data_IF_779710011943
#
_entry.id   IF_779710011943
#
_cell.length_a   1.000
_cell.length_b   1.000
_cell.length_c   1.000
_cell.angle_alpha   90.00
_cell.angle_beta   90.00
_cell.angle_gamma   90.00
#
_symmetry.space_group_name_H-M   'P 1'
#
loop_
_entity.id
_entity.type
_entity.pdbx_description
1 polymer ?
#
# COMPACT_ATOMS: atom_id res chain seq x y z
N UNK A 1 1.94 -6.46 -23.27
CA UNK A 1 1.85 -6.57 -22.31
C UNK A 1 2.73 -5.76 -21.02
N UNK A 2 2.70 -4.52 -20.29
CA UNK A 2 3.44 -4.15 -19.73
C UNK A 2 3.65 -4.94 -18.20
N UNK A 3 4.19 -5.68 -17.44
CA UNK A 3 4.15 -6.53 -16.35
C UNK A 3 5.02 -5.18 -15.37
N UNK A 4 4.36 -5.95 -13.97
CA UNK A 4 5.00 -5.07 -12.63
C UNK A 4 7.01 -5.41 -12.49
N UNK A 5 7.01 -6.61 -12.86
CA UNK A 5 8.46 -6.80 -13.24
C UNK A 5 9.37 -6.25 -13.84
N UNK A 6 8.90 -5.85 -15.13
CA UNK A 6 9.22 -5.01 -15.94
C UNK A 6 9.63 -3.81 -15.68
N UNK A 7 8.17 -2.88 -15.16
CA UNK A 7 8.34 -1.82 -14.63
C UNK A 7 9.17 -1.38 -13.53
N UNK A 8 9.37 -2.52 -12.48
CA UNK A 8 10.75 -2.09 -11.67
C UNK A 8 12.06 -2.50 -12.09
N UNK A 9 12.52 -3.03 -13.14
CA UNK A 9 14.12 -2.79 -14.21
C UNK A 9 13.92 -1.68 -14.30
N UNK A 10 13.22 -0.43 -14.60
CA UNK A 10 13.54 0.97 -14.81
C UNK A 10 14.21 0.85 -13.01
N UNK A 11 14.12 0.55 -12.08
CA UNK A 11 14.41 1.42 -10.85
C UNK A 11 15.68 0.45 -10.37
N UNK A 12 15.24 -0.84 -10.54
CA UNK A 12 16.30 -1.77 -9.94
C UNK A 12 16.70 -2.41 -10.79
N UNK A 13 18.44 -2.87 -11.06
CA UNK A 13 19.62 -3.69 -11.74
C UNK A 13 19.21 -5.12 -11.33
N UNK A 14 18.97 -5.19 -9.76
CA UNK A 14 18.47 -6.72 -9.33
C UNK A 14 16.94 -7.06 -9.61
N UNK A 15 16.40 -8.10 -9.16
CA UNK A 15 15.28 -8.70 -9.12
C UNK A 15 14.65 -8.26 -7.38
N UNK A 16 13.49 -7.61 -7.44
CA UNK A 16 12.92 -7.37 -6.18
C UNK A 16 11.29 -7.71 -6.46
N UNK A 17 11.20 -8.51 -5.45
CA UNK A 17 9.80 -9.23 -4.64
C UNK A 17 9.30 -8.34 -3.82
N UNK A 18 7.61 -7.74 -4.27
CA UNK A 18 6.81 -7.55 -2.95
C UNK A 18 6.99 -8.43 -1.91
N UNK A 19 6.74 -8.23 -0.92
CA UNK A 19 6.54 -8.88 0.65
C UNK A 19 5.21 -8.11 1.24
N UNK A 20 4.01 -8.85 1.02
CA UNK A 20 2.57 -8.43 1.73
C UNK A 20 2.62 -8.00 3.06
N UNK A 21 2.14 -7.16 3.98
CA UNK A 21 2.06 -6.52 5.32
C UNK A 21 0.59 -6.61 5.86
N UNK A 22 0.79 -7.18 6.74
CA UNK A 22 -0.82 -6.30 7.47
C UNK A 22 -0.30 -5.62 9.31
N UNK A 23 -0.67 -4.36 8.54
CA UNK A 23 -0.01 -3.62 9.52
C UNK A 23 -0.84 -2.76 10.70
N UNK A 24 -2.29 -4.10 11.02
CA UNK A 24 -3.42 -3.83 11.32
C UNK A 24 -3.96 -2.40 11.51
N UNK A 25 -4.17 -1.40 10.09
CA UNK A 25 -4.89 -0.70 10.00
C UNK A 25 -6.32 -1.36 9.39
N UNK A 26 -7.39 -0.17 10.10
CA UNK A 26 -8.47 -0.16 9.80
C UNK A 26 -9.04 0.18 8.42
N UNK A 27 -10.69 0.13 7.99
CA UNK A 27 -10.78 0.99 7.17
C UNK A 27 -12.05 2.04 7.21
N UNK A 28 -11.66 3.21 7.03
CA UNK A 28 -13.59 4.00 7.47
C UNK A 28 -14.55 3.76 6.91
N UNK A 29 -14.80 3.00 6.00
CA UNK A 29 -15.90 1.76 5.56
C UNK A 29 -16.22 0.84 6.60
N UNK A 30 -15.82 0.42 7.22
CA UNK A 30 -15.90 -0.60 8.31
C UNK A 30 -16.01 0.09 10.03
N UNK A 31 -15.08 0.80 10.13
CA UNK A 31 -15.09 1.44 11.62
C UNK A 31 -16.32 2.25 11.59
N UNK A 32 -16.97 2.75 10.93
CA UNK A 32 -17.97 3.72 10.78
C UNK A 32 -18.05 5.29 10.89
N UNK A 33 -17.07 5.69 10.23
CA UNK A 33 -16.14 6.90 10.19
C UNK A 33 -17.46 7.63 9.05
N UNK A 34 -17.28 6.54 7.96
CA UNK A 34 -18.25 6.74 6.36
C UNK A 34 -18.68 5.95 6.20
N UNK A 35 -18.39 4.18 7.12
CA UNK A 35 -19.62 3.21 6.26
C UNK A 35 -19.57 2.51 7.97
N UNK A 36 -19.96 1.42 7.47
CA UNK A 36 -20.39 -0.05 8.07
C UNK A 36 -20.39 -0.88 7.01
N UNK A 37 -19.31 -2.35 7.30
CA UNK A 37 -19.57 -3.56 6.35
C UNK A 37 -18.39 -3.69 5.74
N UNK A 38 -18.11 -2.37 4.83
CA UNK A 38 -16.66 -2.35 3.77
C UNK A 38 -17.51 -2.43 2.62
N UNK A 39 -16.54 -2.29 1.23
CA UNK A 39 -17.14 -2.82 0.29
C UNK A 39 -17.41 -3.87 0.17
N UNK A 40 -18.60 -4.13 -0.93
CA UNK A 40 -19.30 -5.41 -1.19
C UNK A 40 -18.26 -6.93 -1.79
N UNK A 41 -17.41 -6.41 -2.08
CA UNK A 41 -16.30 -6.95 -2.64
C UNK A 41 -14.95 -7.63 -1.99
N UNK A 42 -15.33 -6.69 -0.82
CA UNK A 42 -14.38 -6.84 0.38
C UNK A 42 -14.14 -7.56 1.09
N UNK A 43 -12.62 -8.76 1.08
CA UNK A 43 -12.49 -9.39 1.57
C UNK A 43 -10.67 -9.58 1.82
N UNK A 44 -10.47 -9.38 2.75
CA UNK A 44 -8.84 -9.06 2.89
C UNK A 44 -8.17 -10.15 3.46
N UNK A 45 -8.70 -11.30 3.91
CA UNK A 45 -8.01 -12.28 4.54
C UNK A 45 -7.99 -13.30 3.01
N UNK A 46 -8.28 -13.02 2.06
CA UNK A 46 -8.29 -14.06 0.71
C UNK A 46 -6.28 -13.37 0.28
N UNK A 47 -6.02 -12.23 0.54
CA UNK A 47 -4.82 -11.72 -0.22
C UNK A 47 -3.76 -11.62 1.16
N UNK A 48 -4.08 -12.26 2.20
CA UNK A 48 -3.47 -12.21 3.50
C UNK A 48 -2.46 -13.72 3.07
N UNK A 49 -1.18 -13.88 2.91
CA UNK A 49 -0.29 -14.87 3.08
C UNK A 49 -0.32 -15.40 4.85
N UNK A 50 -0.09 -16.72 5.37
CA UNK A 50 -0.05 -16.97 6.58
C UNK A 50 0.94 -15.91 7.82
N UNK A 51 1.92 -15.44 7.14
CA UNK A 51 2.36 -15.04 7.92
C UNK A 51 2.22 -13.56 8.32
N UNK A 52 1.19 -12.81 7.20
CA UNK A 52 0.49 -11.51 7.51
C UNK A 52 -0.43 -11.64 8.55
N UNK A 53 -0.20 -11.69 9.40
CA UNK A 53 -0.72 -11.40 11.01
C UNK A 53 -0.52 -10.26 11.51
N UNK A 54 -1.84 -9.49 12.53
CA UNK A 54 -1.45 -8.06 12.81
C UNK A 54 -1.10 -8.92 14.28
N UNK A 55 -0.96 -9.82 15.00
CA UNK A 55 -0.40 -10.02 16.03
C UNK A 55 1.30 -10.22 15.98
N UNK A 56 1.82 -10.07 14.96
CA UNK A 56 3.06 -10.38 14.55
C UNK A 56 3.51 -8.69 13.79
N UNK A 57 4.76 -8.80 14.53
CA UNK A 57 5.07 -7.02 13.87
C UNK A 57 5.72 -7.12 12.48
N UNK A 58 5.79 -5.78 12.04
CA UNK A 58 6.29 -5.45 10.43
C UNK A 58 7.63 -6.26 10.22
N UNK A 59 8.49 -6.18 11.14
CA UNK A 59 10.14 -7.04 10.52
C UNK A 59 9.40 -8.12 10.64
N UNK A 60 9.11 -8.94 11.82
CA UNK A 60 8.78 -10.40 11.93
C UNK A 60 7.97 -11.06 10.57
N UNK A 61 7.05 -10.36 10.18
CA UNK A 61 5.99 -10.61 8.90
C UNK A 61 7.30 -10.80 7.78
N UNK A 62 8.18 -9.42 7.46
CA UNK A 62 8.87 -9.36 6.41
C UNK A 62 9.88 -10.45 6.83
N UNK A 63 10.42 -10.86 7.24
CA UNK A 63 11.40 -12.27 7.42
C UNK A 63 10.68 -13.42 7.46
N UNK A 64 9.41 -13.49 7.52
CA UNK A 64 9.18 -14.73 7.63
C UNK A 64 8.63 -14.92 5.75
N UNK A 65 7.86 -13.44 5.39
CA UNK A 65 8.06 -13.21 3.83
C UNK A 65 8.97 -13.47 2.83
N UNK A 66 10.36 -13.18 3.57
CA UNK A 66 11.35 -13.43 2.72
C UNK A 66 12.10 -14.71 3.11
N UNK A 67 12.03 -15.57 4.00
CA UNK A 67 12.06 -17.06 3.91
C UNK A 67 11.08 -17.81 3.00
N UNK A 68 9.67 -17.30 3.02
CA UNK A 68 8.55 -17.43 1.72
C UNK A 68 9.41 -17.98 0.19
N UNK A 69 9.99 -16.85 -0.24
CA UNK A 69 10.44 -16.49 -1.39
C UNK A 69 12.00 -17.02 -1.49
N UNK A 70 12.63 -17.09 -0.36
CA UNK A 70 14.25 -17.15 -0.47
C UNK A 70 14.59 -18.34 -1.49
N UNK A 71 13.75 -19.49 -1.76
CA UNK A 71 13.91 -20.72 -2.02
C UNK A 71 14.11 -20.58 -4.00
N UNK A 72 13.65 -19.33 -4.18
CA UNK A 72 13.37 -18.82 -5.45
C UNK A 72 15.02 -18.21 -6.04
N UNK A 73 15.12 -17.14 -5.53
CA UNK A 73 16.34 -16.47 -6.21
C UNK A 73 17.14 -15.80 -4.53
N UNK A 74 18.33 -16.48 -4.51
CA UNK A 74 18.89 -15.84 -3.39
C UNK A 74 19.67 -14.82 -3.18
N UNK A 75 19.95 -13.70 -4.15
CA UNK A 75 20.14 -12.08 -4.41
C UNK A 75 18.75 -11.47 -4.36
N UNK A 76 17.59 -11.71 -4.35
CA UNK A 76 16.50 -10.90 -4.60
C UNK A 76 16.40 -9.75 -2.83
N UNK A 77 16.11 -8.58 -3.48
CA UNK A 77 15.92 -7.50 -2.49
C UNK A 77 14.20 -7.10 -2.43
N UNK A 78 13.60 -6.71 -1.47
CA UNK A 78 12.44 -6.87 -1.25
C UNK A 78 11.67 -5.59 -1.25
N UNK A 79 10.03 -5.20 -1.54
CA UNK A 79 9.67 -3.92 -1.28
C UNK A 79 8.23 -4.38 0.22
N UNK A 80 8.78 -3.68 0.93
CA UNK A 80 7.88 -3.97 2.44
C UNK A 80 6.41 -2.88 1.27
N UNK A 81 5.21 -4.52 0.97
CA UNK A 81 4.02 -3.78 0.85
C UNK A 81 2.78 -4.24 1.76
N UNK A 82 2.64 -2.79 1.77
CA UNK A 82 1.32 -2.20 2.81
C UNK A 82 -0.20 -2.33 1.98
N UNK A 83 -0.35 -3.69 2.56
CA UNK A 83 -1.86 -3.97 1.55
C UNK A 83 -3.27 -4.65 1.87
N UNK A 84 -2.92 -4.61 2.95
CA UNK A 84 -4.59 -5.06 4.08
C UNK A 84 -5.53 -4.06 4.57
N UNK A 85 -6.17 -3.52 4.30
CA UNK A 85 -7.12 -2.24 4.43
C UNK A 85 -6.70 -0.97 4.24
N UNK A 86 -6.66 -0.07 4.91
CA UNK A 86 -5.95 1.56 4.28
C UNK A 86 -5.28 1.75 5.37
N UNK A 87 -4.02 1.76 4.75
CA UNK A 87 -2.86 1.83 4.67
C UNK A 87 -2.27 3.64 5.20
N UNK A 88 -2.89 4.43 4.84
CA UNK A 88 -2.48 5.94 5.45
C UNK A 88 -4.34 6.57 6.47
N UNK A 89 -4.95 5.15 6.64
CA UNK A 89 -6.19 5.69 7.79
C UNK A 89 -5.17 5.47 9.13
N UNK A 90 -5.03 6.66 10.02
CA UNK A 90 -4.36 6.52 11.51
C UNK A 90 -3.37 7.54 11.74
N UNK A 91 -2.84 7.85 12.97
CA UNK A 91 -2.21 8.70 13.24
C UNK A 91 -1.16 8.89 12.35
N UNK A 92 -0.36 9.94 12.46
CA UNK A 92 0.61 10.30 11.39
C UNK A 92 2.28 9.79 12.16
N UNK A 93 1.72 9.70 13.46
CA UNK A 93 3.40 9.16 13.99
C UNK A 93 3.34 8.27 14.10
N UNK A 94 1.82 7.16 13.95
CA UNK A 94 1.85 5.90 14.04
C UNK A 94 2.57 5.41 12.76
N UNK A 95 1.48 6.35 11.64
CA UNK A 95 2.18 5.59 9.92
C UNK A 95 3.75 5.80 9.89
N UNK A 96 4.33 6.93 10.08
CA UNK A 96 5.61 7.02 10.22
C UNK A 96 6.70 5.72 10.52
N UNK A 97 5.87 5.42 11.80
CA UNK A 97 6.73 4.02 12.49
C UNK A 97 6.82 3.35 12.06
N UNK A 98 5.78 2.81 11.28
CA UNK A 98 5.28 1.73 10.88
C UNK A 98 6.39 1.42 9.47
N UNK A 99 5.94 2.15 8.76
CA UNK A 99 7.24 2.55 7.75
C UNK A 99 8.49 2.84 7.53
N UNK A 100 8.90 3.26 8.57
CA UNK A 100 10.17 3.46 9.02
C UNK A 100 10.95 1.47 9.65
N UNK A 101 10.09 0.68 10.30
CA UNK A 101 10.29 -0.09 10.79
C UNK A 101 10.00 -1.19 9.57
N UNK A 102 9.61 -0.99 8.45
CA UNK A 102 9.73 -1.58 7.32
C UNK A 102 10.81 -1.70 6.58
N UNK A 103 11.10 0.27 6.54
CA UNK A 103 12.67 0.38 5.58
C UNK A 103 13.84 -0.38 6.89
N UNK A 104 13.50 -0.10 8.10
CA UNK A 104 14.98 -0.29 8.68
C UNK A 104 15.61 -2.24 8.47
N UNK A 105 13.98 -2.54 7.93
CA UNK A 105 14.78 -4.58 7.55
C UNK A 105 15.60 -4.68 6.82
N UNK A 106 16.69 -5.49 6.64
CA UNK A 106 17.48 -5.99 5.65
C UNK A 106 17.13 -6.20 4.30
N UNK A 107 17.88 -6.00 3.18
CA UNK A 107 17.35 -6.43 1.87
C UNK A 107 15.44 -5.62 1.71
N UNK A 108 15.16 -4.54 2.31
CA UNK A 108 14.22 -4.25 1.78
C UNK A 108 14.28 -2.52 1.32
N UNK A 109 14.27 -2.58 -0.21
CA UNK A 109 14.63 -1.60 -0.93
C UNK A 109 13.45 -0.34 -0.86
N UNK A 110 12.57 -0.34 -0.60
CA UNK A 110 11.00 0.52 -0.71
C UNK A 110 9.93 -0.08 -0.45
N UNK A 111 8.94 0.82 -0.15
CA UNK A 111 7.72 0.40 0.39
C UNK A 111 6.60 0.69 -1.00
N UNK A 112 5.97 -0.18 -1.01
CA UNK A 112 4.31 -0.27 -1.82
C UNK A 112 3.36 0.18 -0.72
N UNK A 113 2.35 1.12 -0.94
CA UNK A 113 1.39 1.59 -0.01
C UNK A 113 0.17 1.01 -0.50
N UNK A 114 -0.90 0.61 -0.73
CA UNK A 114 -2.34 0.29 -0.91
C UNK A 114 -2.89 0.92 0.20
N UNK A 115 -3.60 1.72 -0.21
CA UNK A 115 -5.23 2.81 0.22
C UNK A 115 -5.83 2.80 -0.67
N UNK A 116 -7.09 3.68 0.04
CA UNK A 116 -8.11 4.34 -0.01
C UNK A 116 -7.47 5.84 -0.89
N UNK A 117 -8.02 6.63 -1.70
CA UNK A 117 -7.69 7.90 -2.19
C UNK A 117 -8.50 9.14 -1.32
N UNK A 118 -9.77 8.88 -0.61
CA UNK A 118 -9.85 9.75 0.57
C UNK A 118 -9.57 9.21 1.81
N UNK A 119 -8.12 9.04 1.75
CA UNK A 119 -7.62 8.60 2.98
C UNK A 119 -6.03 8.88 2.68
N UNK A 120 -5.99 10.12 2.30
CA UNK A 120 -4.20 11.06 1.48
C UNK A 120 -4.10 12.24 2.47
N UNK A 121 -4.06 12.61 3.42
CA UNK A 121 -3.85 13.92 4.28
C UNK A 121 -3.08 14.63 3.70
N UNK A 122 -2.68 15.96 3.43
CA UNK A 122 -1.42 16.38 2.69
C UNK A 122 -0.31 16.42 4.06
N UNK A 123 -0.81 16.09 5.00
CA UNK A 123 0.44 16.27 5.98
C UNK A 123 1.21 14.92 5.96
N UNK A 124 0.30 13.94 5.25
CA UNK A 124 1.25 12.85 5.48
C UNK A 124 1.39 12.79 3.86
N UNK A 125 1.21 13.72 3.33
CA UNK A 125 1.91 13.68 1.52
C UNK A 125 2.98 14.13 1.66
N UNK A 126 3.29 15.18 2.20
CA UNK A 126 4.71 16.03 2.62
C UNK A 126 5.57 14.77 3.59
N UNK A 127 5.05 13.88 4.31
CA UNK A 127 6.61 13.48 4.98
C UNK A 127 6.61 12.30 3.82
N UNK A 128 5.40 11.54 2.86
CA UNK A 128 5.81 10.73 1.59
C UNK A 128 6.81 11.42 0.90
N UNK A 129 6.95 12.59 0.55
CA UNK A 129 7.30 13.24 -0.52
C UNK A 129 9.01 13.41 -0.01
N UNK A 130 9.69 13.54 1.45
CA UNK A 130 10.05 13.58 1.60
C UNK A 130 11.11 12.19 1.83
N UNK A 131 10.12 11.39 1.97
CA UNK A 131 10.69 10.01 1.99
C UNK A 131 11.15 9.28 0.22
N UNK A 132 10.35 9.95 -0.19
CA UNK A 132 10.61 9.44 -1.94
C UNK A 132 11.51 10.35 -2.12
N UNK A 133 12.14 11.18 -1.64
CA UNK A 133 13.91 11.57 -2.19
C UNK A 133 14.99 10.29 -1.72
N UNK A 134 14.63 9.58 -0.93
CA UNK A 134 15.42 8.38 -0.36
C UNK A 134 15.88 7.36 -0.38
N UNK A 135 14.30 6.94 -1.03
CA UNK A 135 13.88 5.33 -0.66
C UNK A 135 12.97 5.49 -2.54
N UNK A 136 12.71 4.10 -2.75
CA UNK A 136 11.84 4.01 -3.49
C UNK A 136 10.23 3.85 -2.85
N UNK A 137 9.20 4.47 -3.37
CA UNK A 137 7.53 4.84 -2.77
C UNK A 137 6.77 4.34 -4.44
N UNK A 138 5.95 3.88 -3.83
CA UNK A 138 4.99 3.71 -4.97
C UNK A 138 3.34 3.72 -4.16
N UNK A 139 2.44 4.27 -4.24
CA UNK A 139 1.07 4.48 -3.64
C UNK A 139 0.12 3.87 -4.36
N UNK A 140 -0.47 2.87 -4.34
CA UNK A 140 -1.49 1.96 -5.33
C UNK A 140 -2.81 2.35 -4.44
N UNK A 141 -3.41 3.43 -5.29
CA UNK A 141 -4.99 3.53 -4.73
C UNK A 141 -5.63 2.52 -5.03
N UNK A 142 -7.03 2.27 -4.66
CA UNK A 142 -8.41 1.38 -4.99
C UNK A 142 -9.07 2.66 -5.40
N UNK A 143 -9.15 2.83 -7.04
CA UNK A 143 -10.04 3.25 -7.98
C UNK A 143 -11.47 2.81 -7.76
N UNK A 144 -11.36 1.62 -8.03
CA UNK A 144 -11.78 0.48 -8.12
C UNK A 144 -13.16 0.62 -9.69
N UNK A 145 -13.45 1.94 -10.00
CA UNK A 145 -14.67 2.55 -11.13
C UNK A 145 -14.26 3.91 -11.13
N UNK A 146 -14.74 4.49 -12.26
CA UNK A 146 -14.32 5.40 -13.09
C UNK A 146 -15.96 5.92 -13.12
N UNK A 147 -16.76 5.20 -12.60
CA UNK A 147 -18.34 5.74 -12.54
C UNK A 147 -19.08 5.56 -11.57
N UNK A 148 -19.27 6.83 -10.67
CA UNK A 148 -19.92 6.99 -9.13
C UNK A 148 -21.04 6.53 -8.91
N UNK A 149 -21.76 5.67 -10.01
CA UNK A 149 -23.07 4.71 -9.98
C UNK A 149 -22.51 3.31 -9.35
N UNK A 150 -21.30 3.18 -9.82
CA UNK A 150 -21.02 2.23 -9.74
C UNK A 150 -20.18 1.97 -8.11
N UNK A 151 -19.58 2.37 -8.13
CA UNK A 151 -18.74 3.16 -6.81
C UNK A 151 -20.00 3.01 -5.50
N UNK A 152 -21.32 4.08 -5.95
CA UNK A 152 -22.08 3.88 -4.68
C UNK A 152 -22.87 2.39 -4.91
N UNK A 153 -22.98 1.75 -5.64
CA UNK A 153 -23.27 0.23 -6.12
C UNK A 153 -22.79 -0.91 -4.97
N UNK A 154 -21.71 -0.55 -4.97
CA UNK A 154 -20.25 -1.24 -4.14
C UNK A 154 -19.74 -1.03 -3.07
N UNK A 155 -20.55 -0.05 -2.44
CA UNK A 155 -20.51 0.64 -1.49
C UNK A 155 -18.94 1.19 -0.89
N UNK A 156 -18.59 1.72 -2.21
CA UNK A 156 -17.22 2.30 -2.37
C UNK A 156 -17.32 3.33 -1.39
N UNK A 157 -17.57 4.11 -1.17
CA UNK A 157 -17.83 5.59 0.06
C UNK A 157 -16.84 6.17 -0.57
N UNK A 158 -16.42 6.87 -1.30
CA UNK A 158 -15.60 7.43 -2.20
C UNK A 158 -16.38 7.89 -3.86
N UNK A 159 -16.12 8.98 -4.00
CA UNK A 159 -16.65 9.49 -5.76
C UNK A 159 -14.74 9.29 -6.78
N UNK A 160 -15.21 9.08 -8.11
CA UNK A 160 -14.11 9.10 -8.58
C UNK A 160 -13.28 10.44 -8.83
N UNK A 161 -14.31 11.60 -8.43
CA UNK A 161 -13.39 12.71 -8.27
C UNK A 161 -12.44 13.19 -7.05
N UNK A 162 -12.41 12.24 -5.99
CA UNK A 162 -11.73 12.20 -5.07
C UNK A 162 -10.33 11.11 -5.51
N UNK A 163 -10.72 10.52 -6.11
CA UNK A 163 -9.99 9.44 -6.42
C UNK A 163 -8.77 10.27 -7.80
N UNK A 164 -9.35 10.77 -8.26
CA UNK A 164 -8.73 11.74 -9.72
C UNK A 164 -7.56 12.75 -8.74
N UNK A 165 -8.36 13.48 -7.75
CA UNK A 165 -7.51 14.69 -6.92
C UNK A 165 -6.47 13.83 -5.80
N UNK A 166 -6.78 12.48 -5.24
CA UNK A 166 -5.62 12.05 -4.63
C UNK A 166 -4.24 11.44 -5.50
N UNK A 167 -4.73 11.16 -6.87
CA UNK A 167 -3.82 10.81 -7.80
C UNK A 167 -3.07 11.69 -8.19
N UNK A 168 -3.72 12.85 -8.28
CA UNK A 168 -3.04 14.14 -8.62
C UNK A 168 -2.10 14.82 -8.34
N UNK A 169 -2.38 14.84 -6.49
CA UNK A 169 -1.59 15.59 -5.47
C UNK A 169 -0.45 14.70 -5.47
N UNK A 170 -0.62 13.39 -5.23
CA UNK A 170 0.50 12.36 -5.15
C UNK A 170 1.42 12.79 -6.22
N UNK A 171 1.12 12.30 -7.56
CA UNK A 171 1.78 12.17 -8.83
C UNK A 171 2.97 13.65 -8.94
N UNK A 172 2.07 15.28 -8.36
CA UNK A 172 2.68 16.52 -8.31
C UNK A 172 3.88 16.52 -7.73
N UNK A 173 3.87 15.51 -6.12
CA UNK A 173 5.19 15.29 -5.65
C UNK A 173 6.19 14.35 -6.19
N UNK A 174 5.93 13.73 -7.18
CA UNK A 174 6.89 12.94 -7.90
C UNK A 174 6.52 11.51 -7.10
N UNK A 175 5.68 11.32 -6.61
CA UNK A 175 5.15 9.90 -5.96
C UNK A 175 5.26 9.42 -7.06
N UNK A 176 5.55 7.90 -7.40
CA UNK A 176 4.87 7.11 -7.90
C UNK A 176 3.93 6.64 -7.46
N UNK A 177 2.38 6.96 -8.30
CA UNK A 177 0.94 6.45 -7.99
C UNK A 177 0.54 5.22 -9.19
N UNK A 178 0.15 4.09 -8.63
CA UNK A 178 -0.34 2.94 -9.00
C UNK A 178 -2.58 3.30 -8.97
N UNK A 179 -3.11 2.51 -9.64
CA UNK A 179 -4.51 2.75 -9.69
C UNK A 179 -5.33 1.08 -9.59
N UNK A 180 -5.92 0.52 -9.21
CA UNK A 180 -7.03 -0.43 -9.20
C UNK A 180 -8.02 -0.05 -9.46
N UNK A 181 -8.36 -0.57 -10.84
CA UNK A 181 -9.86 -0.35 -11.26
C UNK A 181 -10.41 -1.63 -11.74
#
# INVERSE_FOLDING_TARGET
YNEFPLFLKRYFSYKVQKISLNAGFTCPNRDGNKGVGGCTYCNNQTFNPDYCRTEKSITCQLEEGKQFFAHKYPEMKYLAYFQAYTNTYGELEDLKRKYEEALSADGVVGLVIGTRPDCMPDSLLDYLEEMNRHTFLLVEYGIESTDDKTLCRINRGHTFHAAADAVERTASRGILTGGHV
#
